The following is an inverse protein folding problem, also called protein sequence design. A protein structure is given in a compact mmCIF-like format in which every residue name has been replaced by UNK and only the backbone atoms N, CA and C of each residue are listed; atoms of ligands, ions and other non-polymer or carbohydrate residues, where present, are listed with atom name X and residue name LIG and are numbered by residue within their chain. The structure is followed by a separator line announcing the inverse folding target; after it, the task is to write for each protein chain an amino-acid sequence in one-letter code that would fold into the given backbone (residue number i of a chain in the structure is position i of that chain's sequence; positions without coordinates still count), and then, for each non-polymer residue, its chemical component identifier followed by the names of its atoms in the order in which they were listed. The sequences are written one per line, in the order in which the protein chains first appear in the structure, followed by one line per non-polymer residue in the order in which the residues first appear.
data_IF_871192624394
#
_entry.id   IF_871192624394
#
_cell.length_a   1.000
_cell.length_b   1.000
_cell.length_c   1.000
_cell.angle_alpha   90.00
_cell.angle_beta   90.00
_cell.angle_gamma   90.00
#
_symmetry.space_group_name_H-M   'P 1'
#
loop_
_entity.id
_entity.type
_entity.pdbx_description
1 polymer ?
#
# COMPACT_ATOMS: atom_id res chain seq x y z
N UNK A 1 -20.06 3.59 -10.30
CA UNK A 1 -19.51 2.05 -9.79
C UNK A 1 -18.41 1.78 -10.21
N UNK A 2 -17.09 2.01 -9.32
CA UNK A 2 -15.72 1.92 -9.80
C UNK A 2 -15.19 0.20 -9.60
N UNK A 3 -14.89 -0.28 -10.81
CA UNK A 3 -14.63 -2.04 -11.23
C UNK A 3 -13.37 -1.84 -10.97
N UNK A 4 -12.93 -2.12 -9.65
CA UNK A 4 -11.28 -2.50 -9.12
C UNK A 4 -10.58 -3.41 -9.75
N UNK A 5 -11.68 -4.94 -10.72
CA UNK A 5 -11.54 -5.62 -11.02
C UNK A 5 -11.14 -5.56 -12.65
N UNK A 6 -10.91 -4.49 -12.84
CA UNK A 6 -10.34 -3.95 -14.42
C UNK A 6 -8.94 -3.44 -14.37
N UNK A 7 -8.35 -4.44 -15.24
CA UNK A 7 -6.65 -4.04 -14.80
C UNK A 7 -6.54 -2.75 -15.77
N UNK A 8 -7.60 -2.01 -16.69
CA UNK A 8 -7.17 -0.69 -17.35
C UNK A 8 -7.91 0.43 -16.74
N UNK A 9 -8.89 0.03 -15.71
CA UNK A 9 -8.90 0.98 -14.52
C UNK A 9 -7.77 1.05 -13.15
N UNK A 10 -7.26 0.09 -13.02
CA UNK A 10 -5.77 0.05 -11.76
C UNK A 10 -5.02 1.15 -12.51
N UNK A 11 -4.93 0.78 -14.22
CA UNK A 11 -3.84 1.24 -14.87
C UNK A 11 -4.17 2.63 -15.14
N UNK A 12 -4.87 2.76 -15.62
CA UNK A 12 -5.42 4.63 -15.74
C UNK A 12 -5.29 5.48 -14.10
N UNK A 13 -6.03 4.68 -13.30
CA UNK A 13 -6.14 5.49 -11.36
C UNK A 13 -4.71 5.68 -11.22
N UNK A 14 -3.38 4.74 -11.58
CA UNK A 14 -1.97 5.04 -11.21
C UNK A 14 -1.45 5.77 -11.66
N UNK A 15 -1.97 6.10 -13.60
CA UNK A 15 -1.07 7.01 -14.14
C UNK A 15 -1.63 8.51 -13.48
N UNK A 16 -3.05 8.52 -13.26
CA UNK A 16 -3.63 9.47 -13.48
C UNK A 16 -2.98 10.11 -12.29
N UNK A 17 -3.29 9.52 -11.00
CA UNK A 17 -2.45 9.65 -9.31
C UNK A 17 -0.74 10.08 -9.64
N UNK A 18 0.14 9.35 -10.48
CA UNK A 18 1.23 9.60 -10.22
C UNK A 18 1.85 11.24 -11.30
N UNK A 19 0.41 11.50 -12.45
CA UNK A 19 0.99 12.41 -12.91
C UNK A 19 0.36 14.15 -11.49
N UNK A 20 -0.76 13.59 -10.49
CA UNK A 20 -1.08 14.62 -9.95
C UNK A 20 0.00 14.57 -8.58
N UNK A 21 0.19 13.47 -8.18
CA UNK A 21 1.20 13.75 -6.99
C UNK A 21 2.53 14.24 -7.35
N UNK A 22 2.93 14.15 -8.82
CA UNK A 22 4.06 14.35 -9.22
C UNK A 22 4.34 15.85 -9.70
N UNK A 23 2.77 16.45 -9.99
CA UNK A 23 2.73 18.44 -10.15
C UNK A 23 2.44 19.12 -8.52
N UNK A 24 2.43 17.86 -7.95
CA UNK A 24 2.45 18.44 -6.01
C UNK A 24 3.23 18.77 -6.18
N UNK A 25 4.87 18.30 -6.31
CA UNK A 25 5.91 17.64 -5.42
C UNK A 25 5.66 16.34 -4.64
N UNK A 26 4.81 15.60 -4.72
CA UNK A 26 4.75 14.73 -3.41
C UNK A 26 5.44 13.66 -3.79
N UNK A 27 5.86 13.17 -5.13
CA UNK A 27 5.98 12.04 -5.93
C UNK A 27 7.52 12.52 -6.30
N UNK A 28 8.57 11.74 -6.40
CA UNK A 28 9.43 12.01 -7.45
C UNK A 28 9.62 11.90 -9.38
N UNK A 29 10.41 12.64 -10.02
CA UNK A 29 10.45 12.12 -11.51
C UNK A 29 10.94 10.63 -11.12
N UNK A 30 11.17 9.90 -10.72
CA UNK A 30 11.90 8.43 -10.33
C UNK A 30 10.97 8.03 -9.98
N UNK A 31 10.06 8.24 -8.81
CA UNK A 31 8.94 7.73 -8.78
C UNK A 31 8.14 7.07 -9.44
N UNK A 32 7.71 8.23 -10.18
CA UNK A 32 6.60 8.71 -11.31
C UNK A 32 6.95 7.72 -12.10
N UNK A 33 8.24 7.65 -12.82
CA UNK A 33 9.00 6.66 -13.81
C UNK A 33 8.96 5.56 -13.62
N UNK A 34 8.54 5.16 -12.42
CA UNK A 34 8.49 3.73 -11.71
C UNK A 34 6.63 3.22 -11.92
N UNK A 35 6.37 4.18 -11.58
CA UNK A 35 4.58 3.95 -11.48
C UNK A 35 4.48 3.88 -13.21
N UNK A 36 4.74 4.02 -13.76
CA UNK A 36 5.00 4.20 -15.51
C UNK A 36 4.77 3.20 -16.10
N UNK A 37 6.70 2.66 -15.10
CA UNK A 37 7.13 1.13 -15.68
C UNK A 37 6.12 0.36 -15.30
N UNK A 38 5.87 -0.04 -14.24
CA UNK A 38 4.60 -0.76 -13.60
C UNK A 38 3.16 -0.68 -14.31
N UNK A 39 2.90 0.34 -15.24
CA UNK A 39 1.63 0.18 -15.19
C UNK A 39 1.50 -0.01 -16.89
N UNK A 40 3.03 0.36 -18.04
CA UNK A 40 3.33 -0.19 -19.37
C UNK A 40 3.69 -1.45 -19.37
N UNK A 41 4.01 -1.96 -18.55
CA UNK A 41 5.09 -3.15 -18.92
C UNK A 41 4.08 -4.12 -19.10
N UNK A 42 4.83 -5.09 -20.21
CA UNK A 42 3.59 -6.28 -20.57
C UNK A 42 3.77 -7.65 -19.79
N UNK A 43 5.07 -7.72 -18.97
CA UNK A 43 4.95 -8.82 -18.00
C UNK A 43 5.61 -8.55 -17.44
N UNK A 44 5.65 -9.12 -15.76
CA UNK A 44 6.24 -8.75 -14.32
C UNK A 44 7.83 -9.48 -15.01
N UNK A 45 8.78 -8.81 -14.78
CA UNK A 45 10.05 -9.77 -14.61
C UNK A 45 11.10 -9.46 -13.16
N UNK A 46 12.03 -10.53 -13.17
CA UNK A 46 12.75 -10.83 -11.69
C UNK A 46 13.78 -9.67 -12.12
N UNK A 47 14.05 -9.33 -13.51
CA UNK A 47 15.51 -8.45 -14.11
C UNK A 47 14.89 -7.12 -13.98
N UNK A 48 13.71 -6.55 -13.52
CA UNK A 48 13.45 -5.18 -13.67
C UNK A 48 14.10 -4.64 -12.08
N UNK A 49 13.95 -6.03 -11.17
CA UNK A 49 14.02 -5.21 -9.68
C UNK A 49 13.34 -4.77 -9.39
N UNK A 50 12.19 -4.67 -9.84
CA UNK A 50 10.30 -4.66 -9.01
C UNK A 50 9.92 -5.41 -8.53
N UNK A 51 9.31 -5.10 -7.35
CA UNK A 51 8.61 -6.01 -6.97
C UNK A 51 7.27 -5.22 -5.91
N UNK A 52 5.93 -5.68 -6.47
CA UNK A 52 4.45 -5.33 -5.86
C UNK A 52 4.16 -6.66 -5.13
N UNK A 53 4.38 -5.86 -3.40
CA UNK A 53 4.20 -6.76 -2.47
C UNK A 53 2.88 -6.14 -1.51
N UNK A 54 1.78 -7.07 -0.87
CA UNK A 54 1.22 -6.36 0.41
C UNK A 54 1.67 -6.54 1.54
N UNK A 55 1.51 -5.78 2.39
CA UNK A 55 1.79 -6.20 3.55
C UNK A 55 0.71 -7.37 4.58
N UNK A 56 1.68 -8.15 5.47
CA UNK A 56 1.69 -8.92 6.40
C UNK A 56 1.56 -9.17 8.04
N UNK A 57 0.94 -9.14 9.02
CA UNK A 57 1.27 -8.77 10.14
C UNK A 57 1.47 -10.61 10.45
N UNK A 58 2.74 -10.76 10.66
CA UNK A 58 3.03 -12.36 11.02
C UNK A 58 3.08 -13.02 12.15
N UNK A 59 3.18 -11.79 13.34
CA UNK A 59 2.90 -11.74 14.66
C UNK A 59 1.39 -11.94 14.93
N UNK A 60 0.73 -11.35 14.16
CA UNK A 60 -1.06 -11.47 14.30
C UNK A 60 -1.48 -12.27 13.22
N UNK A 61 -1.67 -13.82 13.48
CA UNK A 61 -1.86 -14.89 12.84
C UNK A 61 -2.39 -14.45 11.20
N UNK A 62 -1.08 -13.72 10.95
CA UNK A 62 -0.50 -13.97 9.05
C UNK A 62 -1.61 -13.11 8.25
N UNK A 63 -2.16 -11.51 9.39
CA UNK A 63 -2.96 -10.73 8.56
C UNK A 63 -2.82 -10.27 7.39
N UNK A 64 -3.81 -10.03 6.67
CA UNK A 64 -3.51 -8.77 5.19
C UNK A 64 -3.93 -7.72 5.25
N UNK A 65 -3.24 -6.65 5.04
CA UNK A 65 -3.66 -5.77 4.70
C UNK A 65 -4.63 -5.91 3.33
N UNK A 66 -5.62 -5.37 3.23
CA UNK A 66 -6.25 -5.57 2.08
C UNK A 66 -6.22 -4.17 1.08
N UNK A 67 -6.63 -3.92 -0.13
CA UNK A 67 -6.99 -2.72 -1.01
C UNK A 67 -5.36 -1.43 -0.80
N UNK A 68 -4.19 -1.85 -0.21
CA UNK A 68 -2.68 -1.08 0.22
C UNK A 68 -1.91 -2.03 -0.76
N UNK A 69 -1.24 -1.41 -1.16
CA UNK A 69 -0.07 -2.16 -2.05
C UNK A 69 1.33 -1.22 -1.75
N UNK A 70 2.66 -2.28 -1.93
CA UNK A 70 3.58 -1.12 -2.35
C UNK A 70 4.34 -1.81 -3.33
N UNK A 71 4.70 -0.89 -3.84
CA UNK A 71 6.31 -1.11 -5.24
C UNK A 71 6.85 -0.76 -4.96
N UNK A 72 7.67 -1.71 -4.98
CA UNK A 72 9.72 -1.41 -4.52
C UNK A 72 10.26 -1.36 -5.47
N UNK A 73 11.50 -0.62 -5.89
CA UNK A 73 11.97 -0.40 -6.59
C UNK A 73 13.44 -0.53 -7.11
N UNK A 74 14.07 -0.66 -8.02
CA UNK A 74 15.48 -1.48 -7.74
C UNK A 74 16.45 -0.67 -7.19
N UNK A 75 15.97 1.07 -7.15
CA UNK A 75 17.00 1.61 -6.84
C UNK A 75 16.63 1.86 -5.14
N UNK A 76 15.62 0.78 -4.47
CA UNK A 76 15.56 0.62 -2.93
C UNK A 76 13.85 1.86 -2.54
N UNK A 77 13.62 2.67 -3.82
CA UNK A 77 12.67 3.46 -3.32
C UNK A 77 10.76 2.27 -2.99
N UNK A 78 10.63 2.62 -1.91
CA UNK A 78 9.38 2.23 -1.74
C UNK A 78 8.01 3.36 -1.73
N UNK A 79 7.27 2.80 -2.50
CA UNK A 79 6.05 3.86 -3.44
C UNK A 79 4.87 2.76 -2.46
N UNK A 80 4.22 3.56 -1.78
CA UNK A 80 3.22 2.98 -0.80
C UNK A 80 1.70 3.44 -1.24
N UNK A 81 1.04 2.73 -1.96
CA UNK A 81 -0.17 3.26 -2.19
C UNK A 81 -1.86 3.41 -1.39
N UNK A 82 -1.92 4.32 -1.13
CA UNK A 82 -2.83 4.63 0.00
C UNK A 82 -4.50 5.29 -0.99
N UNK A 83 -5.39 4.29 -1.16
CA UNK A 83 -6.83 4.52 -2.22
C UNK A 83 -7.73 5.43 -1.43
N UNK A 84 -7.57 5.40 0.10
CA UNK A 84 -8.25 6.72 0.66
C UNK A 84 -7.70 6.51 2.30
N UNK A 85 -7.54 8.03 2.77
CA UNK A 85 -6.63 8.56 3.80
C UNK A 85 -7.71 8.90 5.10
N UNK A 86 -7.64 8.18 6.25
CA UNK A 86 -8.33 8.13 7.37
C UNK A 86 -9.12 9.82 7.58
N UNK A 87 -8.29 10.71 7.96
CA UNK A 87 -9.24 11.97 7.72
C UNK A 87 -9.71 12.50 6.67
N UNK A 88 -9.25 11.95 5.26
CA UNK A 88 -9.78 12.33 4.15
C UNK A 88 -9.88 11.68 3.01
N UNK A 89 -11.47 10.66 3.23
CA UNK A 89 -11.70 9.43 2.85
C UNK A 89 -11.89 9.43 1.17
N UNK A 90 -11.63 10.84 0.73
CA UNK A 90 -11.57 10.91 -0.71
C UNK A 90 -9.82 11.13 -0.99
N UNK A 91 -9.11 11.32 -0.36
CA UNK A 91 -7.36 11.80 -0.89
C UNK A 91 -6.83 10.22 -0.97
N UNK A 92 -6.66 9.98 -2.64
CA UNK A 92 -5.93 9.17 -2.58
C UNK A 92 -4.45 9.75 -2.61
N UNK A 93 -3.18 9.08 -2.27
CA UNK A 93 -2.23 9.67 -2.13
C UNK A 93 -1.12 8.13 -2.08
N UNK A 94 0.25 8.42 -3.01
CA UNK A 94 1.54 7.58 -2.97
C UNK A 94 2.42 8.95 -1.90
N UNK A 95 3.33 7.62 -0.89
CA UNK A 95 4.05 7.63 -0.21
C UNK A 95 5.46 6.86 -0.80
N UNK A 96 5.99 8.48 -0.93
CA UNK A 96 7.45 7.47 -1.52
C UNK A 96 8.29 7.82 -0.36
N UNK A 97 9.23 6.62 -0.17
CA UNK A 97 9.71 6.13 0.82
C UNK A 97 11.29 5.34 0.61
N UNK A 98 12.53 5.63 0.95
CA UNK A 98 13.40 4.59 0.71
C UNK A 98 14.18 3.81 1.44
N UNK A 99 13.32 3.01 2.30
CA UNK A 99 13.18 1.85 3.28
C UNK A 99 11.89 1.03 3.56
N UNK A 100 11.70 0.14 3.73
CA UNK A 100 10.46 -0.55 4.47
C UNK A 100 10.09 -0.09 5.91
N UNK A 101 10.79 0.49 6.63
CA UNK A 101 10.38 0.53 7.98
C UNK A 101 9.64 2.26 7.98
N UNK A 102 10.34 3.06 7.14
CA UNK A 102 9.45 4.41 6.78
C UNK A 102 8.37 4.39 6.32
N UNK A 103 7.94 3.33 5.05
CA UNK A 103 6.77 2.67 4.27
C UNK A 103 5.89 2.47 5.92
N UNK A 104 6.34 1.80 6.78
CA UNK A 104 5.58 1.29 8.01
C UNK A 104 5.11 2.20 8.65
N UNK A 105 5.89 2.62 9.30
CA UNK A 105 5.52 4.30 10.13
C UNK A 105 4.30 4.95 9.42
N UNK A 106 4.01 4.76 8.73
CA UNK A 106 3.30 5.70 7.38
C UNK A 106 1.49 5.23 8.27
N UNK A 107 1.58 4.02 7.92
CA UNK A 107 0.61 3.28 8.25
C UNK A 107 0.07 2.91 9.87
N UNK A 108 1.48 3.56 10.57
CA UNK A 108 0.99 3.81 12.83
C UNK A 108 0.51 5.11 12.65
N UNK A 109 1.16 6.20 11.62
CA UNK A 109 0.49 7.62 11.82
C UNK A 109 -0.87 7.30 11.76
N UNK A 110 -1.44 6.49 10.66
CA UNK A 110 -3.29 6.58 10.48
C UNK A 110 -3.57 6.16 11.78
N UNK A 111 -3.04 5.41 12.89
CA UNK A 111 -4.03 4.84 14.06
C UNK A 111 -3.56 6.31 14.90
N UNK A 112 -3.06 7.18 14.42
CA UNK A 112 -2.82 8.70 15.60
C UNK A 112 -3.99 9.53 14.82
N UNK A 113 -4.25 9.11 13.58
CA UNK A 113 -5.61 10.05 13.38
C UNK A 113 -6.70 9.61 13.63
N UNK A 114 -7.97 10.95 13.90
CA UNK A 114 -8.82 10.99 13.92
C UNK A 114 -10.02 9.73 12.34
N UNK A 115 -10.31 9.25 12.91
CA UNK A 115 -10.65 7.50 12.09
C UNK A 115 -9.77 6.64 11.86
N UNK A 116 -8.51 6.91 11.65
CA UNK A 116 -7.64 5.94 11.58
C UNK A 116 -7.95 4.57 12.25
N UNK A 117 -8.18 4.07 13.61
CA UNK A 117 -8.52 3.02 13.90
C UNK A 117 -9.20 2.22 13.28
N UNK A 118 -10.72 3.05 12.82
CA UNK A 118 -11.70 2.27 11.67
C UNK A 118 -11.04 1.72 10.59
N UNK A 119 -10.41 2.99 9.96
CA UNK A 119 -9.48 2.55 9.08
C UNK A 119 -8.61 1.52 8.49
N UNK A 120 -8.00 1.50 9.31
CA UNK A 120 -6.89 0.50 9.86
C UNK A 120 -7.54 -0.83 9.85
N UNK A 121 -8.34 -1.28 10.46
CA UNK A 121 -9.33 -1.82 10.61
C UNK A 121 -10.40 -2.67 9.45
N UNK A 122 -10.80 -1.70 8.83
CA UNK A 122 -11.56 -1.82 7.33
C UNK A 122 -10.21 -2.35 6.33
N UNK A 123 -9.10 -1.93 6.09
CA UNK A 123 -8.00 -2.95 5.16
C UNK A 123 -8.07 -4.05 6.01
N UNK A 124 -8.36 -4.78 6.55
CA UNK A 124 -8.65 -6.31 7.44
C UNK A 124 -9.83 -6.82 7.01
N UNK A 125 -9.65 -8.39 6.53
CA UNK A 125 -10.69 -8.81 6.43
C UNK A 125 -12.07 -9.36 7.69
N UNK A 126 -13.07 -9.34 7.73
CA UNK A 126 -13.51 -9.45 8.61
C UNK A 126 -13.54 -10.26 9.59
N UNK A 127 -13.08 -11.61 8.60
CA UNK A 127 -13.22 -12.24 9.59
C UNK A 127 -11.67 -13.12 10.14
N UNK A 128 -10.62 -12.07 10.03
CA UNK A 128 -9.03 -11.87 10.48
C UNK A 128 -9.00 -10.87 11.52
N UNK A 129 -10.14 -9.64 11.56
CA UNK A 129 -9.96 -8.99 12.43
C UNK A 129 -9.93 -8.93 13.52
N UNK A 130 -10.33 -9.53 14.64
CA UNK A 130 -10.01 -10.23 15.69
C UNK A 130 -8.62 -10.73 16.08
N UNK A 131 -8.06 -10.50 15.51
CA UNK A 131 -6.28 -11.36 15.62
C UNK A 131 -5.77 -9.76 15.67
N UNK A 132 -5.96 -8.80 14.98
CA UNK A 132 -5.35 -7.49 15.20
C UNK A 132 -5.86 -6.18 16.07
N UNK A 133 -7.72 -6.27 16.33
CA UNK A 133 -7.61 -4.83 16.70
C UNK A 133 -7.45 -4.89 17.79
N UNK A 134 -7.29 -5.60 18.86
CA UNK A 134 -6.65 -5.58 20.38
C UNK A 134 -5.15 -4.74 19.76
N UNK A 135 -4.43 -5.15 19.14
CA UNK A 135 -2.92 -4.67 18.57
C UNK A 135 -3.51 -2.86 18.22
N UNK A 136 -4.47 -2.78 17.17
CA UNK A 136 -4.63 -1.74 16.59
C UNK A 136 -4.83 -0.48 17.31
N UNK A 137 -5.85 -0.93 18.49
CA UNK A 137 -6.45 0.02 19.49
C UNK A 137 -5.41 -0.09 20.48
N UNK A 138 -4.23 -0.56 21.04
CA UNK A 138 -3.28 -0.41 21.65
C UNK A 138 -2.53 0.79 21.41
N UNK A 139 -1.88 0.24 20.11
CA UNK A 139 -1.31 1.60 19.29
C UNK A 139 -1.93 2.91 19.01
N UNK A 140 -3.31 2.87 18.56
CA UNK A 140 -4.10 4.22 19.02
C UNK A 140 -4.01 5.05 20.00
N UNK A 141 -3.76 4.13 21.40
CA UNK A 141 -3.59 4.91 22.53
C UNK A 141 -2.08 5.12 23.12
N UNK A 142 -1.32 4.33 22.39
CA UNK A 142 -0.11 4.14 23.00
C UNK A 142 0.87 3.95 21.50
N UNK A 143 0.80 4.74 20.41
CA UNK A 143 1.94 5.25 19.06
C UNK A 143 3.30 4.41 19.77
N UNK A 144 3.66 4.21 20.90
CA UNK A 144 5.60 3.90 21.34
C UNK A 144 5.31 2.55 21.46
N UNK A 145 4.03 1.79 21.16
CA UNK A 145 3.94 0.01 21.19
C UNK A 145 4.10 -0.29 19.83
N UNK A 146 4.35 0.51 18.96
CA UNK A 146 4.60 0.67 17.68
C UNK A 146 5.49 -0.71 17.37
N UNK A 147 5.55 -1.12 16.10
CA UNK A 147 6.73 -2.22 16.09
C UNK A 147 7.28 -2.29 14.62
N UNK A 148 8.02 -1.76 13.96
CA UNK A 148 8.44 -1.93 12.71
C UNK A 148 8.35 -3.26 12.22
N UNK A 149 8.12 -4.46 13.19
CA UNK A 149 8.20 -5.50 12.21
C UNK A 149 7.37 -6.18 12.61
N UNK A 150 5.69 -5.33 13.04
CA UNK A 150 4.58 -6.17 12.57
C UNK A 150 3.93 -6.28 11.26
N UNK A 151 4.88 -5.49 10.63
CA UNK A 151 4.78 -5.55 8.97
C UNK A 151 6.10 -5.96 8.09
N UNK A 152 5.26 -6.98 7.79
CA UNK A 152 6.61 -8.04 6.05
C UNK A 152 5.72 -7.59 5.17
N UNK A 153 6.58 -7.13 4.16
CA UNK A 153 6.19 -7.13 2.80
C UNK A 153 6.41 -8.54 2.08
N UNK A 154 5.23 -8.63 1.65
CA UNK A 154 5.16 -10.29 1.32
C UNK A 154 4.81 -9.81 -0.69
N UNK A 155 5.88 -10.61 -0.95
CA UNK A 155 5.65 -10.19 -2.95
C UNK A 155 4.35 -11.06 -2.95
N UNK A 156 3.66 -10.28 -4.20
CA UNK A 156 2.55 -11.27 -5.08
C UNK A 156 2.28 -11.78 -6.36
N UNK A 157 2.89 -12.86 -6.57
CA UNK A 157 2.97 -13.71 -7.71
C UNK A 157 1.68 -12.71 -8.91
N UNK A 158 1.78 -12.52 -10.70
CA UNK A 158 0.82 -12.34 -10.97
C UNK A 158 1.95 -12.19 -12.41
N UNK A 159 1.16 -12.32 -14.24
CA UNK A 159 1.33 -12.28 -14.83
C UNK A 159 2.49 -10.89 -15.49
N UNK A 160 1.61 -9.79 -15.22
CA UNK A 160 1.99 -8.78 -14.77
C UNK A 160 1.86 -7.81 -13.48
N UNK A 161 2.79 -6.98 -13.14
CA UNK A 161 2.98 -5.97 -12.01
C UNK A 161 1.29 -5.46 -11.82
N UNK A 162 0.04 -5.16 -13.08
CA UNK A 162 -1.17 -4.51 -12.54
C UNK A 162 -1.78 -5.74 -12.22
N UNK A 163 -1.87 -7.30 -12.37
CA UNK A 163 -2.29 -8.71 -12.06
C UNK A 163 -1.96 -8.57 -10.90
N UNK A 164 -0.22 -8.29 -10.48
CA UNK A 164 -0.26 -8.07 -9.05
C UNK A 164 -0.92 -7.05 -8.08
N UNK A 165 -1.06 -6.05 -8.66
CA UNK A 165 -2.13 -5.29 -7.80
C UNK A 165 -3.47 -5.26 -7.34
N UNK A 166 -3.98 -6.00 -8.64
CA UNK A 166 -5.50 -6.58 -8.63
C UNK A 166 -5.74 -7.54 -7.91
N UNK A 167 -4.53 -8.25 -7.66
CA UNK A 167 -4.85 -9.04 -6.72
C UNK A 167 -4.69 -8.98 -5.25
N UNK A 168 -4.39 -7.97 -4.76
CA UNK A 168 -3.97 -7.36 -3.18
C UNK A 168 -5.71 -6.41 -3.62
N UNK A 169 -6.11 -5.63 -4.25
CA UNK A 169 -7.58 -4.51 -4.06
C UNK A 169 -8.61 -5.37 -4.50
N UNK A 170 -8.64 -6.61 -4.89
CA UNK A 170 -9.85 -7.68 -5.41
C UNK A 170 -10.26 -8.27 -4.00
N UNK A 171 -9.21 -8.14 -2.97
CA UNK A 171 -9.25 -9.51 -1.74
C UNK A 171 -9.26 -8.64 -0.88
#
# INVERSE_FOLDING_TARGET
MTDFNDVDYIRNDLNKMAADQLSKGLLSPEGADLIQHVTNATAASDDDGITVGRFVMPLHGGVNLIRLFVIRGPEGQHILYVPEQPKAPTDRIFHENFDWHRTCMVLGEFLGKPGGLDYMLDLVNDVQREYVADYFEEISRLPSSWSSNAFVLQPVAGETYLHQIQAIVNR
#
